data_IF_143912376345
#
_entry.id   IF_143912376345
#
_cell.length_a   1.000
_cell.length_b   1.000
_cell.length_c   1.000
_cell.angle_alpha   90.00
_cell.angle_beta   90.00
_cell.angle_gamma   90.00
#
_symmetry.space_group_name_H-M   'P 1'
#
loop_
_entity.id
_entity.type
_entity.pdbx_description
1 polymer ?
#
# COMPACT_ATOMS: atom_id res chain seq x y z
N UNK A 1 -18.73 27.03 15.66
CA UNK A 1 -17.91 26.95 14.19
C UNK A 1 -16.38 27.73 14.25
N UNK A 2 -15.70 27.07 14.60
CA UNK A 2 -14.19 27.18 15.36
C UNK A 2 -13.16 27.18 14.38
N UNK A 3 -13.44 28.90 13.98
CA UNK A 3 -12.30 29.37 13.07
C UNK A 3 -10.78 29.79 13.43
N UNK A 4 -10.40 28.58 14.19
CA UNK A 4 -8.86 28.65 14.51
C UNK A 4 -7.66 28.41 13.36
N UNK A 5 -7.23 29.45 13.49
CA UNK A 5 -5.44 29.00 12.54
C UNK A 5 -4.91 27.73 12.23
N UNK A 6 -5.37 27.00 13.99
CA UNK A 6 -5.02 25.78 14.01
C UNK A 6 -5.71 24.54 13.11
N UNK A 7 -7.06 24.85 13.25
CA UNK A 7 -7.84 23.58 12.28
C UNK A 7 -7.66 23.66 10.90
N UNK A 8 -6.47 24.95 10.37
CA UNK A 8 -6.51 24.61 8.78
C UNK A 8 -5.25 24.32 8.77
N UNK A 9 -4.12 24.32 9.90
CA UNK A 9 -2.70 23.48 9.64
C UNK A 9 -3.01 22.37 9.65
N UNK A 10 -4.11 22.04 10.93
CA UNK A 10 -4.30 20.47 11.07
C UNK A 10 -4.81 19.63 9.99
N UNK A 11 -5.09 20.23 9.33
CA UNK A 11 -6.40 19.71 8.29
C UNK A 11 -5.01 19.44 6.93
N UNK A 12 -4.36 20.45 6.79
CA UNK A 12 -3.12 20.36 5.34
C UNK A 12 -2.43 19.58 6.04
N UNK A 13 -1.94 19.28 7.49
CA UNK A 13 -0.94 18.34 8.17
C UNK A 13 -1.75 16.76 7.52
N UNK A 14 -3.27 16.44 8.07
CA UNK A 14 -3.50 15.20 7.74
C UNK A 14 -3.70 15.06 6.11
N UNK A 15 -3.97 15.87 5.19
CA UNK A 15 -3.94 15.97 3.83
C UNK A 15 -2.68 15.25 3.47
N UNK A 16 -1.72 16.11 3.95
CA UNK A 16 -0.18 16.02 3.17
C UNK A 16 0.19 14.44 4.07
N UNK A 17 0.07 14.02 4.96
CA UNK A 17 0.41 12.64 5.92
C UNK A 17 -0.28 11.31 5.05
N UNK A 18 -1.50 11.83 4.76
CA UNK A 18 -2.09 10.82 4.12
C UNK A 18 -2.13 10.91 2.46
N UNK A 19 -1.53 11.90 1.89
CA UNK A 19 -1.28 11.98 0.60
C UNK A 19 0.38 10.91 0.53
N UNK A 20 0.90 11.30 1.74
CA UNK A 20 2.40 10.37 1.14
C UNK A 20 2.18 8.89 1.84
N UNK A 21 1.04 8.79 2.58
CA UNK A 21 1.04 7.39 2.66
C UNK A 21 0.45 6.47 1.51
N UNK A 22 -0.41 7.30 0.78
CA UNK A 22 -1.25 6.76 -0.43
C UNK A 22 -0.03 6.95 -1.46
N UNK A 23 0.82 7.73 -1.91
CA UNK A 23 1.90 7.40 -2.85
C UNK A 23 3.02 6.30 -2.32
N UNK A 24 3.13 6.05 -1.42
CA UNK A 24 4.24 5.25 -0.82
C UNK A 24 3.63 3.97 -0.88
N UNK A 25 2.14 3.36 -0.14
CA UNK A 25 1.57 2.46 -0.76
C UNK A 25 1.45 1.75 -2.59
N UNK A 26 0.57 3.24 -2.94
CA UNK A 26 1.20 3.40 -4.69
C UNK A 26 2.13 2.54 -5.44
N UNK A 27 3.32 3.13 -4.60
CA UNK A 27 4.94 2.63 -4.98
C UNK A 27 4.97 0.95 -4.75
N UNK A 28 4.53 0.83 -3.54
CA UNK A 28 4.83 -0.90 -3.25
C UNK A 28 3.85 -1.35 -3.56
N UNK A 29 2.43 -1.33 -3.87
CA UNK A 29 1.62 -2.21 -4.82
C UNK A 29 2.22 -2.57 -6.10
N UNK A 30 2.79 -1.16 -6.55
CA UNK A 30 2.91 -0.93 -8.29
C UNK A 30 4.41 -1.96 -8.03
N UNK A 31 5.15 -2.01 -7.51
CA UNK A 31 6.82 -2.66 -7.81
C UNK A 31 5.87 -4.17 -7.45
N UNK A 32 5.46 -4.10 -6.29
CA UNK A 32 5.10 -5.57 -6.43
C UNK A 32 4.19 -6.53 -7.66
N UNK A 33 3.21 -5.19 -8.51
CA UNK A 33 2.18 -5.86 -9.19
C UNK A 33 3.43 -5.88 -10.43
N UNK A 34 4.14 -4.92 -10.78
CA UNK A 34 5.17 -5.63 -11.78
C UNK A 34 6.39 -6.55 -11.69
N UNK A 35 6.68 -6.91 -10.22
CA UNK A 35 7.30 -8.70 -10.01
C UNK A 35 6.76 -9.40 -9.60
N UNK A 36 4.79 -9.29 -9.89
CA UNK A 36 4.37 -10.04 -10.40
C UNK A 36 4.59 -10.75 -11.76
N UNK A 37 4.17 -9.47 -12.30
CA UNK A 37 4.17 -9.67 -13.90
C UNK A 37 5.46 -9.74 -14.95
N UNK A 38 6.32 -9.74 -14.10
CA UNK A 38 7.69 -10.17 -14.81
C UNK A 38 8.03 -11.37 -14.99
N UNK A 39 7.60 -11.91 -16.49
CA UNK A 39 7.71 -13.93 -16.32
C UNK A 39 9.28 -13.52 -16.51
N UNK A 40 10.43 -13.01 -16.84
CA UNK A 40 11.51 -12.85 -16.67
C UNK A 40 12.05 -13.78 -15.50
N UNK A 41 11.35 -12.78 -14.18
CA UNK A 41 11.85 -13.28 -12.85
C UNK A 41 11.27 -14.94 -12.68
N UNK A 42 10.09 -15.10 -12.94
CA UNK A 42 9.45 -16.64 -12.65
C UNK A 42 10.21 -17.52 -13.90
N UNK A 43 10.72 -17.45 -14.82
CA UNK A 43 11.97 -18.28 -15.21
C UNK A 43 13.38 -18.50 -14.64
N UNK A 44 13.51 -17.37 -14.23
CA UNK A 44 15.28 -17.34 -13.65
C UNK A 44 14.49 -18.43 -12.18
N UNK A 45 13.56 -17.90 -11.74
CA UNK A 45 13.35 -19.23 -10.24
C UNK A 45 12.72 -20.23 -10.97
N UNK A 46 11.92 -20.82 -12.03
CA UNK A 46 11.99 -21.76 -12.52
C UNK A 46 13.52 -22.66 -12.71
N UNK A 47 14.07 -21.95 -13.42
CA UNK A 47 15.14 -22.77 -13.77
C UNK A 47 16.25 -22.67 -12.04
N UNK A 48 16.21 -22.09 -10.81
CA UNK A 48 16.68 -22.21 -10.19
C UNK A 48 16.09 -23.40 -9.41
N UNK A 49 14.72 -23.64 -9.31
CA UNK A 49 14.00 -24.75 -8.84
C UNK A 49 14.35 -26.19 -9.23
N UNK A 50 14.76 -26.15 -10.75
CA UNK A 50 15.28 -27.28 -11.62
C UNK A 50 16.26 -28.10 -11.12
N UNK A 51 17.22 -26.99 -10.69
CA UNK A 51 18.38 -27.43 -9.57
C UNK A 51 18.63 -27.68 -8.45
N UNK A 52 17.61 -27.49 -7.69
CA UNK A 52 17.59 -27.58 -6.18
C UNK A 52 16.34 -29.12 -5.67
N UNK A 53 16.16 -29.92 -6.48
CA UNK A 53 15.43 -30.73 -6.41
C UNK A 53 15.14 -31.80 -5.03
N UNK A 54 16.27 -31.34 -3.80
CA UNK A 54 15.99 -31.86 -2.82
C UNK A 54 16.07 -31.66 -1.55
N UNK A 55 15.79 -30.54 -1.08
CA UNK A 55 15.36 -29.46 0.18
C UNK A 55 14.95 -28.12 0.04
N UNK A 56 13.72 -28.17 0.18
CA UNK A 56 13.33 -26.87 1.19
C UNK A 56 11.52 -26.44 0.70
N UNK A 57 10.99 -26.56 2.09
CA UNK A 57 9.68 -26.11 2.66
C UNK A 57 9.85 -24.35 2.49
N UNK A 58 11.07 -24.04 2.10
CA UNK A 58 11.21 -22.14 1.82
C UNK A 58 10.92 -21.35 0.16
N UNK A 59 10.63 -22.32 -0.68
CA UNK A 59 9.97 -21.90 -1.48
C UNK A 59 8.74 -20.72 -1.58
N UNK A 60 7.94 -21.57 -1.07
CA UNK A 60 6.60 -20.96 -0.51
C UNK A 60 6.81 -19.86 0.41
N UNK A 61 7.64 -19.42 0.81
CA UNK A 61 8.10 -18.27 1.56
C UNK A 61 8.19 -16.62 0.60
N UNK A 62 9.07 -17.09 -0.80
CA UNK A 62 8.94 -15.96 -1.39
C UNK A 62 7.41 -15.29 -2.45
N UNK A 63 7.23 -16.60 -2.82
CA UNK A 63 5.59 -16.20 -3.32
C UNK A 63 5.12 -15.73 -2.10
N UNK A 64 4.43 -16.45 -1.15
CA UNK A 64 3.57 -15.91 -0.12
C UNK A 64 4.19 -14.31 0.71
N UNK A 65 5.41 -14.04 0.22
CA UNK A 65 6.14 -12.59 0.63
C UNK A 65 5.30 -11.46 -0.51
N UNK A 66 5.53 -11.96 -1.99
CA UNK A 66 5.08 -11.32 -2.92
C UNK A 66 3.55 -10.75 -2.58
N UNK A 67 2.92 -12.06 -2.41
CA UNK A 67 1.50 -11.64 -2.17
C UNK A 67 0.82 -11.01 -1.20
N UNK A 68 1.88 -11.18 0.28
CA UNK A 68 1.61 -10.47 0.72
C UNK A 68 1.80 -9.08 0.66
N UNK A 69 2.86 -8.72 0.41
CA UNK A 69 3.12 -7.51 -0.20
C UNK A 69 2.39 -6.39 -0.87
N UNK A 70 1.54 -7.06 -2.02
CA UNK A 70 0.66 -7.00 -3.00
C UNK A 70 -0.61 -6.10 -1.82
N UNK A 71 -0.82 -7.65 -0.69
CA UNK A 71 -2.05 -6.84 -0.31
C UNK A 71 -2.13 -6.20 0.82
N UNK A 72 -0.79 -5.84 1.56
CA UNK A 72 -0.49 -4.54 2.55
C UNK A 72 -0.11 -3.55 1.37
N UNK A 73 0.16 -3.57 0.23
CA UNK A 73 0.64 -2.32 -0.63
C UNK A 73 -0.99 -1.63 -0.72
N UNK A 74 -1.75 -2.62 -1.41
CA UNK A 74 -2.89 -2.33 -1.83
C UNK A 74 -3.96 -1.55 -0.25
N UNK A 75 -3.93 -2.26 0.86
CA UNK A 75 -4.46 -1.97 1.69
C UNK A 75 -4.15 -0.72 2.07
N UNK A 76 -2.65 -0.54 2.54
CA UNK A 76 -2.01 0.85 2.45
C UNK A 76 -2.19 1.99 1.67
N UNK A 77 -2.48 1.54 0.51
CA UNK A 77 -3.33 2.56 -0.44
C UNK A 77 -4.30 3.50 -0.46
N UNK A 78 -5.60 2.05 0.11
CA UNK A 78 -6.90 2.33 0.46
C UNK A 78 -6.74 3.82 1.42
N UNK A 79 -6.28 2.83 2.38
CA UNK A 79 -6.62 3.69 3.77
C UNK A 79 -5.65 5.37 3.35
N UNK A 80 -4.82 5.60 2.65
CA UNK A 80 -4.11 7.03 2.61
C UNK A 80 -5.42 7.61 1.50
N UNK A 81 -5.54 7.28 0.48
CA UNK A 81 -6.59 7.64 -0.35
C UNK A 81 -8.18 7.68 0.26
N UNK A 82 -8.69 7.03 1.20
CA UNK A 82 -10.42 7.75 1.76
C UNK A 82 -9.39 8.51 2.67
N UNK A 83 -8.30 8.60 3.12
CA UNK A 83 -7.86 10.06 4.32
C UNK A 83 -7.69 11.31 3.55
N UNK A 84 -7.43 11.01 2.15
CA UNK A 84 -7.51 12.26 1.08
C UNK A 84 -8.79 12.62 0.88
N UNK A 85 -9.57 11.54 0.49
CA UNK A 85 -10.90 12.44 0.47
C UNK A 85 -11.75 12.48 1.47
N UNK A 86 -11.25 12.28 2.23
CA UNK A 86 -12.06 12.62 3.85
C UNK A 86 -11.58 13.81 3.88
N UNK A 87 -10.48 14.29 4.05
CA UNK A 87 -10.08 15.66 3.99
C UNK A 87 -10.10 16.80 2.64
N UNK A 88 -10.48 16.14 1.66
CA UNK A 88 -10.35 16.92 0.59
C UNK A 88 -12.45 17.46 0.38
N UNK A 89 -13.35 16.27 0.91
CA UNK A 89 -15.01 16.79 0.69
C UNK A 89 -15.36 17.56 1.93
N UNK A 90 -14.64 18.13 2.71
CA UNK A 90 -15.07 19.17 3.35
C UNK A 90 -16.67 18.97 3.81
N UNK A 91 -16.66 17.64 4.45
CA UNK A 91 -18.14 17.32 5.22
C UNK A 91 -18.12 16.93 6.75
N UNK A 92 -18.41 18.13 7.37
CA UNK A 92 -18.68 17.91 8.67
C UNK A 92 -19.34 16.46 9.02
N UNK A 93 -19.91 15.38 8.52
CA UNK A 93 -20.26 14.10 8.90
C UNK A 93 -19.84 12.79 8.43
N UNK A 94 -18.46 12.77 8.03
CA UNK A 94 -17.49 11.77 7.53
C UNK A 94 -16.78 11.67 8.56
N UNK A 95 -16.23 13.08 9.48
CA UNK A 95 -15.73 12.81 10.58
C UNK A 95 -16.02 11.71 11.92
N UNK A 96 -17.46 11.30 11.65
CA UNK A 96 -18.27 10.85 13.11
C UNK A 96 -18.31 9.32 12.59
N UNK A 97 -17.48 8.75 11.14
CA UNK A 97 -18.36 7.36 11.13
C UNK A 97 -16.86 6.65 11.73
N UNK A 98 -15.87 7.14 11.97
CA UNK A 98 -14.41 6.52 12.32
C UNK A 98 -13.63 7.07 13.35
N UNK A 99 -15.10 7.67 14.55
CA UNK A 99 -14.91 8.14 15.94
C UNK A 99 -15.95 7.20 16.86
#
# INVERSE_FOLDING_TARGET
MVHGCGNRTLKFLFFTANLLTCAFGALLFGISLWAYHDENFLQKLEKVQEIHKEYSPELTQHQIGLWLLIIIGASIFLVGFLGCCGAICESTKLLALVS
#
